data_IF_402257399330
#
_entry.id   IF_402257399330
#
_cell.length_a   1.000
_cell.length_b   1.000
_cell.length_c   1.000
_cell.angle_alpha   90.00
_cell.angle_beta   90.00
_cell.angle_gamma   90.00
#
_symmetry.space_group_name_H-M   'P 1'
#
loop_
_entity.id
_entity.type
_entity.pdbx_description
1 polymer ?
#
# COMPACT_ATOMS: atom_id res chain seq x y z
N UNK A 1 -47.52 44.94 -2.20
CA UNK A 1 -47.82 45.88 -1.12
C UNK A 1 -46.51 45.50 -0.51
N UNK A 2 -45.07 46.28 -0.35
CA UNK A 2 -44.07 46.75 0.47
C UNK A 2 -42.86 45.22 0.51
N UNK A 3 -41.63 45.89 -0.04
CA UNK A 3 -40.39 45.78 0.09
C UNK A 3 -40.48 45.06 1.38
N UNK A 4 -38.91 44.44 1.60
CA UNK A 4 -38.00 44.49 2.73
C UNK A 4 -36.78 43.53 2.56
N UNK A 5 -35.74 44.31 1.65
CA UNK A 5 -34.37 44.80 1.99
C UNK A 5 -33.90 44.50 2.88
N UNK A 6 -32.64 44.59 3.54
CA UNK A 6 -31.91 44.94 4.67
C UNK A 6 -30.08 44.93 4.08
N UNK A 7 -29.71 45.48 3.58
CA UNK A 7 -27.72 45.24 3.45
C UNK A 7 -27.63 46.60 4.40
N UNK A 8 -26.56 45.89 5.56
CA UNK A 8 -25.53 47.07 5.87
C UNK A 8 -24.32 46.15 6.43
N UNK A 9 -23.48 47.47 5.62
CA UNK A 9 -21.47 47.01 5.72
C UNK A 9 -21.39 47.15 7.01
N UNK A 10 -20.07 47.03 7.32
CA UNK A 10 -18.94 47.21 8.57
C UNK A 10 -17.67 46.69 8.06
N UNK A 11 -16.62 47.37 7.23
CA UNK A 11 -15.12 46.77 7.20
C UNK A 11 -14.43 47.50 8.49
N UNK A 12 -13.62 46.19 9.08
CA UNK A 12 -11.93 46.76 9.20
C UNK A 12 -12.05 46.63 11.32
N UNK A 13 -10.50 46.43 11.55
CA UNK A 13 -9.38 47.14 10.83
C UNK A 13 -8.28 45.70 11.11
N UNK A 14 -7.57 45.20 10.28
CA UNK A 14 -6.30 44.39 10.26
C UNK A 14 -5.44 45.07 11.72
N UNK A 15 -4.28 44.26 12.05
CA UNK A 15 -3.62 44.16 12.76
C UNK A 15 -2.37 43.35 12.46
N UNK A 16 -1.59 43.64 12.38
CA UNK A 16 -0.47 43.14 12.06
C UNK A 16 1.33 43.57 13.03
N UNK A 17 1.67 42.28 13.49
CA UNK A 17 2.80 42.42 14.31
C UNK A 17 3.74 41.73 13.88
N UNK A 18 5.12 42.21 13.51
CA UNK A 18 6.16 41.98 13.39
C UNK A 18 6.55 41.09 14.30
N UNK A 19 7.69 39.41 14.10
CA UNK A 19 8.87 39.32 13.92
C UNK A 19 9.34 39.01 15.40
N UNK A 20 10.28 37.88 15.44
CA UNK A 20 11.87 38.31 15.39
C UNK A 20 11.99 36.65 15.11
N UNK A 21 13.31 36.73 14.29
CA UNK A 21 14.60 35.62 14.34
C UNK A 21 15.55 35.18 15.57
N UNK A 22 16.33 34.31 14.90
CA UNK A 22 17.20 33.91 15.81
C UNK A 22 17.29 32.63 16.33
N UNK A 23 18.39 31.67 15.89
CA UNK A 23 19.57 32.13 15.23
C UNK A 23 20.15 30.42 14.57
N UNK A 24 20.88 30.35 13.76
CA UNK A 24 21.87 29.45 13.66
C UNK A 24 22.79 29.25 13.92
N UNK A 25 23.38 28.22 14.76
CA UNK A 25 24.97 27.98 14.98
C UNK A 25 25.09 26.44 14.80
N UNK A 26 26.08 26.19 14.41
CA UNK A 26 27.37 25.21 13.65
C UNK A 26 28.24 24.63 14.71
N UNK A 27 28.39 23.60 14.38
CA UNK A 27 29.99 23.37 14.33
C UNK A 27 30.37 22.40 15.85
N UNK A 28 31.09 21.44 15.61
CA UNK A 28 32.60 21.36 16.40
C UNK A 28 32.79 19.90 16.62
N UNK A 29 33.28 18.96 16.01
CA UNK A 29 34.21 17.87 16.45
C UNK A 29 35.23 19.02 17.47
N UNK A 30 36.18 18.46 18.05
CA UNK A 30 37.36 18.25 18.52
C UNK A 30 38.24 16.86 19.45
N UNK A 31 38.95 16.87 18.98
CA UNK A 31 39.85 15.22 19.67
C UNK A 31 40.67 16.08 20.56
N UNK A 32 41.14 14.54 21.94
CA UNK A 32 41.75 14.57 22.52
C UNK A 32 42.18 12.92 22.31
N UNK A 33 43.26 12.06 22.53
CA UNK A 33 44.93 12.62 22.97
C UNK A 33 45.58 11.89 23.59
N UNK A 34 46.44 10.61 23.39
CA UNK A 34 47.44 10.01 23.85
C UNK A 34 47.30 9.60 25.36
N UNK A 35 47.98 7.92 25.14
CA UNK A 35 48.94 7.82 25.57
C UNK A 35 49.66 6.53 26.47
N UNK A 36 49.69 5.39 26.14
CA UNK A 36 51.21 4.48 26.92
C UNK A 36 51.18 3.61 27.54
N UNK A 37 51.52 2.15 27.57
CA UNK A 37 52.51 1.20 28.31
C UNK A 37 51.35 0.23 28.77
N UNK A 38 52.30 -1.18 28.21
CA UNK A 38 53.47 -1.59 28.22
C UNK A 38 53.73 -2.61 29.56
N UNK A 39 53.99 -4.02 28.79
CA UNK A 39 53.75 -5.13 29.50
C UNK A 39 54.09 -6.51 29.35
N UNK A 40 55.27 -7.41 29.26
CA UNK A 40 55.66 -8.86 28.36
C UNK A 40 55.03 -9.89 29.05
N UNK A 41 55.13 -11.14 28.21
CA UNK A 41 54.81 -12.45 28.86
C UNK A 41 54.53 -13.40 27.18
N UNK A 42 55.78 -14.13 27.69
CA UNK A 42 56.14 -15.13 26.62
C UNK A 42 56.39 -16.32 27.49
N UNK A 43 55.80 -17.76 26.84
CA UNK A 43 55.81 -18.90 26.72
C UNK A 43 55.58 -19.78 25.61
N UNK A 44 56.50 -20.46 24.98
CA UNK A 44 56.68 -21.27 23.91
C UNK A 44 57.24 -22.59 24.64
N UNK A 45 56.24 -23.75 24.05
CA UNK A 45 56.71 -25.30 23.93
C UNK A 45 56.76 -25.95 22.46
N UNK A 46 57.82 -26.42 22.15
CA UNK A 46 57.57 -26.63 20.71
C UNK A 46 57.10 -28.25 20.63
N UNK A 47 57.36 -28.96 19.65
CA UNK A 47 58.52 -30.26 18.51
C UNK A 47 57.15 -31.17 18.70
N UNK A 48 56.90 -31.58 17.55
CA UNK A 48 56.35 -32.90 16.96
C UNK A 48 57.38 -34.35 17.25
N UNK A 49 57.48 -35.10 16.38
CA UNK A 49 57.28 -35.72 14.63
C UNK A 49 56.56 -37.00 14.52
N UNK A 50 56.69 -36.98 13.31
CA UNK A 50 56.85 -38.17 12.02
C UNK A 50 55.69 -39.39 12.31
N UNK A 51 55.82 -40.11 11.19
CA UNK A 51 56.72 -40.51 10.21
C UNK A 51 55.12 -40.91 8.53
N UNK A 52 55.97 -40.82 7.36
CA UNK A 52 55.55 -41.23 6.15
C UNK A 52 55.72 -42.52 5.92
N UNK A 53 56.13 -43.37 5.19
CA UNK A 53 55.71 -43.04 3.54
C UNK A 53 55.23 -43.95 2.55
N UNK A 54 54.58 -43.92 0.82
CA UNK A 54 54.97 -44.09 -0.30
C UNK A 54 54.45 -45.49 -0.91
N UNK A 55 53.77 -45.47 -1.78
CA UNK A 55 53.93 -46.20 -2.65
C UNK A 55 52.93 -45.83 -4.13
N UNK A 56 53.18 -46.44 -5.50
CA UNK A 56 52.82 -46.14 -6.87
C UNK A 56 52.33 -46.74 -7.98
N UNK A 57 51.67 -45.92 -8.78
CA UNK A 57 51.41 -46.47 -10.28
C UNK A 57 50.67 -47.80 -9.91
N UNK A 58 49.20 -47.63 -10.57
CA UNK A 58 48.35 -48.03 -11.78
C UNK A 58 47.63 -47.19 -13.02
N UNK A 59 47.96 -47.56 -14.18
CA UNK A 59 47.10 -46.92 -15.05
C UNK A 59 46.45 -48.17 -16.23
N UNK A 60 45.42 -47.75 -16.52
CA UNK A 60 44.67 -48.62 -17.17
C UNK A 60 43.59 -47.57 -17.56
N UNK A 61 43.30 -47.71 -18.79
CA UNK A 61 42.25 -47.10 -19.77
C UNK A 61 40.72 -47.62 -19.53
N UNK A 62 39.64 -46.29 -19.81
CA UNK A 62 39.03 -46.07 -21.28
C UNK A 62 37.54 -45.71 -20.45
N UNK A 63 36.88 -44.76 -21.77
CA UNK A 63 36.21 -44.47 -22.44
C UNK A 63 35.50 -43.29 -21.41
N UNK A 64 35.25 -41.91 -22.20
CA UNK A 64 33.72 -41.47 -22.50
C UNK A 64 32.78 -40.63 -21.35
N UNK A 65 32.89 -39.27 -21.35
CA UNK A 65 31.97 -38.71 -21.91
C UNK A 65 32.25 -37.14 -21.08
N UNK A 66 31.90 -36.00 -22.12
CA UNK A 66 31.84 -34.41 -21.86
C UNK A 66 31.15 -33.83 -21.12
N UNK A 67 31.18 -33.98 -20.16
CA UNK A 67 29.98 -32.35 -19.26
C UNK A 67 31.05 -31.11 -19.01
N UNK A 68 30.66 -30.37 -20.12
CA UNK A 68 30.96 -28.71 -20.13
C UNK A 68 30.70 -28.18 -18.92
N UNK A 69 31.27 -28.58 -17.66
CA UNK A 69 31.09 -27.54 -16.29
C UNK A 69 31.32 -26.44 -16.60
N UNK A 70 30.15 -25.20 -17.21
CA UNK A 70 30.14 -23.77 -16.88
C UNK A 70 30.31 -23.29 -15.29
N UNK A 71 31.65 -22.29 -14.91
CA UNK A 71 31.73 -21.74 -13.57
C UNK A 71 30.59 -21.26 -12.70
N UNK A 72 30.75 -21.55 -11.45
CA UNK A 72 29.49 -21.28 -10.55
C UNK A 72 30.31 -19.63 -10.45
N UNK A 73 29.50 -18.76 -10.87
CA UNK A 73 29.02 -17.12 -10.49
C UNK A 73 27.99 -16.86 -9.95
N UNK A 74 27.26 -17.50 -8.69
CA UNK A 74 26.60 -16.85 -7.96
C UNK A 74 25.94 -15.84 -8.03
N UNK A 75 25.48 -14.91 -9.05
CA UNK A 75 25.79 -13.69 -8.80
C UNK A 75 24.15 -13.52 -8.14
N UNK A 76 24.66 -12.59 -7.07
CA UNK A 76 23.53 -11.99 -6.01
C UNK A 76 23.39 -10.88 -6.60
N UNK A 77 22.36 -10.78 -7.98
CA UNK A 77 22.50 -9.30 -8.19
C UNK A 77 21.21 -9.67 -9.51
N UNK A 78 20.73 -11.00 -9.74
CA UNK A 78 19.00 -10.94 -10.51
C UNK A 78 18.28 -11.79 -9.74
N UNK A 79 17.79 -11.18 -8.75
CA UNK A 79 16.21 -11.19 -8.22
C UNK A 79 15.84 -10.43 -8.04
N UNK A 80 15.77 -9.36 -9.14
CA UNK A 80 14.58 -8.64 -9.37
C UNK A 80 13.13 -9.37 -9.61
N UNK A 81 12.94 -8.99 -7.85
CA UNK A 81 11.83 -10.38 -8.07
C UNK A 81 10.45 -9.66 -8.63
N UNK A 82 10.57 -10.50 -9.86
CA UNK A 82 8.90 -10.20 -10.69
C UNK A 82 8.03 -9.96 -9.72
N UNK A 83 7.49 -8.56 -10.28
CA UNK A 83 6.45 -8.14 -9.53
C UNK A 83 5.42 -8.95 -10.29
N UNK A 84 4.65 -9.54 -9.12
CA UNK A 84 2.96 -10.47 -8.95
C UNK A 84 2.41 -9.75 -9.92
N UNK A 85 2.09 -10.63 -11.10
CA UNK A 85 0.85 -10.24 -12.31
C UNK A 85 -0.34 -9.63 -12.01
N UNK A 86 -0.79 -10.61 -10.68
CA UNK A 86 -2.08 -10.77 -9.70
C UNK A 86 -2.29 -10.29 -8.41
N UNK A 87 -3.39 -9.79 -8.14
CA UNK A 87 -3.85 -9.36 -6.92
C UNK A 87 -3.24 -10.05 -5.43
N UNK A 88 -3.57 -11.49 -6.17
CA UNK A 88 -3.33 -13.04 -5.59
C UNK A 88 -1.98 -13.40 -5.38
N UNK A 89 -1.28 -12.95 -6.20
CA UNK A 89 0.29 -13.58 -5.98
C UNK A 89 0.77 -11.95 -4.95
N UNK A 90 0.61 -10.64 -5.21
CA UNK A 90 0.58 -10.27 -4.14
C UNK A 90 0.41 -10.24 -3.16
N UNK A 91 -0.70 -10.25 -2.76
CA UNK A 91 -1.46 -10.68 -1.46
C UNK A 91 -0.36 -11.75 -1.04
N UNK A 92 -0.19 -13.12 -1.62
CA UNK A 92 0.84 -14.36 -0.92
C UNK A 92 1.57 -13.59 -0.44
N UNK A 93 2.94 -12.77 -1.23
CA UNK A 93 4.11 -12.14 -0.93
C UNK A 93 4.11 -11.36 -0.06
N UNK A 94 3.23 -10.81 0.43
CA UNK A 94 3.40 -10.24 1.84
C UNK A 94 3.54 -11.23 3.25
N UNK A 95 4.43 -10.88 4.04
CA UNK A 95 4.77 -11.37 4.95
C UNK A 95 4.25 -11.17 6.11
N UNK A 96 3.37 -9.64 6.10
CA UNK A 96 2.01 -9.69 7.39
C UNK A 96 0.61 -9.89 7.09
N UNK A 97 1.05 -10.68 8.14
CA UNK A 97 -0.64 -11.23 8.81
C UNK A 97 -1.60 -10.90 8.57
N UNK A 98 -2.38 -9.39 8.59
CA UNK A 98 -3.25 -8.91 8.31
C UNK A 98 -3.05 -7.48 7.12
N UNK A 99 -3.36 -7.71 5.82
CA UNK A 99 -3.12 -6.65 4.86
C UNK A 99 -4.67 -6.90 3.94
N UNK A 100 -4.69 -5.91 2.99
CA UNK A 100 -5.56 -5.56 1.65
C UNK A 100 -5.54 -5.50 0.79
N UNK A 101 -4.94 -6.12 -0.07
CA UNK A 101 -4.91 -6.07 -1.78
C UNK A 101 -6.22 -5.36 -2.38
N UNK A 102 -6.07 -4.65 -3.02
CA UNK A 102 -7.56 -4.05 -3.90
C UNK A 102 -7.00 -4.34 -5.69
N UNK A 103 -7.81 -4.87 -5.82
CA UNK A 103 -7.66 -5.30 -7.91
C UNK A 103 -9.09 -4.41 -7.75
N UNK A 104 -8.47 -3.16 -8.94
CA UNK A 104 -9.50 -2.88 -9.38
C UNK A 104 -9.22 -2.17 -10.80
N UNK A 105 -10.92 -3.23 -11.53
CA UNK A 105 -10.55 -3.25 -13.24
C UNK A 105 -12.25 -1.87 -13.19
N UNK A 106 -11.43 -1.17 -14.50
CA UNK A 106 -12.21 -0.06 -14.83
C UNK A 106 -12.84 -0.76 -16.46
N UNK A 107 -13.96 -1.17 -16.61
CA UNK A 107 -15.02 -1.71 -17.53
C UNK A 107 -15.19 -0.53 -18.08
N UNK A 108 -15.86 0.79 -17.37
CA UNK A 108 -15.92 1.38 -18.20
C UNK A 108 -14.90 2.28 -19.42
N UNK A 109 -15.93 2.66 -20.59
CA UNK A 109 -15.32 2.76 -21.74
C UNK A 109 -15.30 4.72 -21.69
N UNK A 110 -15.88 5.62 -20.77
CA UNK A 110 -16.23 7.17 -20.91
C UNK A 110 -15.58 7.23 -19.29
N UNK A 111 -15.35 6.59 -18.53
CA UNK A 111 -14.56 7.26 -17.22
C UNK A 111 -13.12 6.57 -17.13
N UNK A 112 -12.16 7.67 -16.74
CA UNK A 112 -11.30 7.47 -15.64
C UNK A 112 -11.12 7.75 -14.15
N UNK A 113 -10.65 6.32 -13.95
CA UNK A 113 -10.29 7.49 -12.24
C UNK A 113 -8.98 7.61 -12.05
N UNK A 114 -9.33 9.04 -11.45
CA UNK A 114 -7.86 9.95 -11.28
C UNK A 114 -7.92 10.31 -9.65
N UNK A 115 -6.84 11.17 -9.03
CA UNK A 115 -6.69 12.02 -8.20
C UNK A 115 -6.84 11.10 -6.81
N UNK A 116 -6.05 9.63 -6.80
CA UNK A 116 -6.51 8.74 -5.26
C UNK A 116 -6.21 9.66 -4.34
N UNK A 117 -7.11 9.16 -3.02
CA UNK A 117 -6.72 9.81 -1.81
C UNK A 117 -6.87 8.47 -0.77
N UNK A 118 -6.28 8.01 0.05
CA UNK A 118 -6.90 7.38 1.14
C UNK A 118 -6.29 7.93 2.31
N UNK A 119 -7.29 7.04 3.03
CA UNK A 119 -7.39 7.99 4.44
C UNK A 119 -7.50 6.49 5.20
N UNK A 120 -6.44 6.24 5.86
CA UNK A 120 -5.69 4.78 6.92
C UNK A 120 -6.53 4.97 8.56
N UNK A 121 -7.58 4.79 8.95
CA UNK A 121 -8.07 4.49 10.15
C UNK A 121 -7.00 3.30 11.22
N UNK A 122 -6.58 2.38 10.49
CA UNK A 122 -5.92 1.83 11.12
C UNK A 122 -4.84 0.81 10.03
N UNK A 123 -2.90 0.78 10.70
CA UNK A 123 -2.51 0.58 8.99
C UNK A 123 -1.76 1.69 8.30
N UNK A 124 -0.90 1.37 7.24
CA UNK A 124 -0.68 2.46 6.42
C UNK A 124 -0.65 1.89 4.85
N UNK A 125 -0.56 2.27 4.26
CA UNK A 125 -0.10 2.34 2.44
C UNK A 125 0.94 1.13 1.88
N UNK A 126 0.67 0.34 1.97
CA UNK A 126 2.35 -0.63 1.34
C UNK A 126 2.50 -0.90 -0.20
N UNK A 127 1.55 -0.34 -1.07
CA UNK A 127 1.58 -0.21 -2.26
C UNK A 127 0.38 0.85 -3.02
N UNK A 128 1.07 1.78 -3.29
CA UNK A 128 0.47 3.48 -2.97
C UNK A 128 -0.97 2.84 -4.45
N UNK A 129 -2.16 3.08 -4.60
CA UNK A 129 -2.69 3.26 -5.48
C UNK A 129 -2.26 4.02 -6.75
N UNK A 130 -2.56 3.54 -8.25
CA UNK A 130 -2.29 4.39 -9.13
C UNK A 130 -2.72 5.48 -9.62
N UNK A 131 -2.16 6.65 -10.07
CA UNK A 131 -2.64 7.59 -10.20
C UNK A 131 -3.87 7.96 -10.72
N UNK A 132 -3.77 6.70 -11.89
CA UNK A 132 -4.44 7.20 -12.99
C UNK A 132 -5.18 5.32 -13.28
N UNK A 133 -6.27 5.38 -13.52
CA UNK A 133 -6.56 3.92 -13.63
C UNK A 133 -7.79 4.04 -15.34
N UNK A 134 -6.73 4.29 -16.34
CA UNK A 134 -7.67 4.31 -17.38
C UNK A 134 -9.08 3.31 -17.72
N UNK A 135 -10.13 3.90 -19.09
CA UNK A 135 -10.64 3.14 -19.61
C UNK A 135 -10.07 1.58 -19.49
N UNK A 136 -11.13 0.53 -19.61
CA UNK A 136 -10.43 -1.35 -19.81
C UNK A 136 -8.95 -1.90 -19.27
N UNK A 137 -8.74 -0.67 -17.88
CA UNK A 137 -7.38 -1.34 -17.65
C UNK A 137 -7.83 -2.02 -16.15
N UNK A 138 -6.74 -2.50 -15.60
CA UNK A 138 -6.81 -2.88 -14.23
C UNK A 138 -5.48 -2.77 -13.15
N UNK A 139 -5.60 -2.25 -12.40
CA UNK A 139 -4.41 -1.78 -11.33
C UNK A 139 -4.60 -2.44 -10.51
N UNK A 140 -3.29 -2.46 -9.20
CA UNK A 140 -3.29 -3.59 -7.85
C UNK A 140 -2.58 -2.03 -7.07
N UNK A 141 -3.46 -2.38 -5.68
CA UNK A 141 -2.76 -1.38 -4.57
C UNK A 141 -2.68 -1.90 -3.53
N UNK A 142 -2.29 -2.10 -2.17
CA UNK A 142 -2.48 -2.46 -1.52
C UNK A 142 -1.95 -1.85 0.15
N UNK A 143 -2.91 -2.25 1.42
CA UNK A 143 -2.33 -1.55 2.60
C UNK A 143 -2.54 -3.10 3.32
N UNK A 144 -1.55 -2.52 5.06
CA UNK A 144 -1.18 -3.55 5.71
C UNK A 144 -1.14 -3.27 6.82
N UNK A 145 -1.10 -3.61 7.74
CA UNK A 145 -0.86 -3.42 9.39
C UNK A 145 0.48 -2.46 9.84
N UNK A 146 0.31 -1.91 11.00
CA UNK A 146 1.84 -1.51 11.46
C UNK A 146 2.18 -2.45 11.88
N UNK A 147 3.57 -2.70 12.06
CA UNK A 147 4.54 -3.59 12.41
C UNK A 147 4.63 -3.92 13.87
N UNK A 148 4.25 -4.87 14.62
CA UNK A 148 4.83 -5.11 15.90
C UNK A 148 3.05 -5.08 17.02
N UNK A 149 2.46 -4.25 16.54
CA UNK A 149 0.96 -3.82 16.69
C UNK A 149 -0.10 -4.71 16.73
N UNK A 150 -0.81 -5.18 17.48
CA UNK A 150 -2.24 -6.33 17.36
C UNK A 150 -3.16 -5.03 16.92
N UNK A 151 -3.02 -4.25 15.49
CA UNK A 151 -3.84 -3.62 14.63
C UNK A 151 -4.06 -4.80 13.41
N UNK A 152 -5.33 -3.76 12.80
CA UNK A 152 -5.92 -4.16 11.52
C UNK A 152 -5.14 -3.41 10.44
N UNK A 153 -5.90 -3.49 9.04
CA UNK A 153 -6.00 -2.91 7.87
C UNK A 153 -7.10 -2.29 7.92
N UNK A 154 -7.20 -0.58 7.92
CA UNK A 154 -8.28 -0.01 7.71
C UNK A 154 -8.77 1.13 7.32
N UNK A 155 -9.53 1.18 5.87
CA UNK A 155 -9.31 2.87 5.34
C UNK A 155 -10.23 3.02 4.64
N UNK A 156 -10.42 4.34 3.94
CA UNK A 156 -10.99 4.39 2.52
C UNK A 156 -10.45 4.41 1.57
N UNK A 157 -10.07 3.97 0.45
CA UNK A 157 -9.82 4.68 -1.04
C UNK A 157 -10.85 5.56 -2.07
N UNK A 158 -10.25 6.48 -2.46
CA UNK A 158 -11.46 7.54 -3.57
C UNK A 158 -10.59 7.98 -4.40
N UNK A 159 -11.55 7.66 -5.85
CA UNK A 159 -11.11 7.92 -6.64
C UNK A 159 -12.24 9.00 -7.70
N UNK A 160 -11.49 9.94 -8.08
CA UNK A 160 -12.69 11.26 -8.72
C UNK A 160 -12.59 9.83 -10.23
N UNK A 161 -14.08 10.44 -10.38
CA UNK A 161 -14.68 9.91 -11.85
C UNK A 161 -14.58 10.76 -13.00
N UNK A 162 -13.28 10.89 -13.71
CA UNK A 162 -12.97 11.78 -15.01
C UNK A 162 -14.02 11.46 -16.30
N UNK A 163 -14.87 12.23 -16.32
CA UNK A 163 -15.26 11.70 -18.11
C UNK A 163 -14.35 12.60 -19.15
N UNK A 164 -14.56 11.32 -19.70
CA UNK A 164 -13.46 11.65 -20.98
C UNK A 164 -13.99 12.33 -22.49
N UNK A 165 -15.16 12.63 -22.27
CA UNK A 165 -15.77 13.23 -23.37
C UNK A 165 -16.35 14.25 -22.81
N UNK A 166 -16.39 14.74 -22.13
CA UNK A 166 -16.64 16.10 -21.52
C UNK A 166 -15.76 17.01 -20.70
N UNK A 167 -14.86 15.97 -20.26
CA UNK A 167 -13.76 16.65 -19.20
C UNK A 167 -14.00 17.06 -18.39
N UNK A 168 -14.58 16.72 -17.61
CA UNK A 168 -15.17 17.35 -16.35
C UNK A 168 -15.15 16.01 -15.12
N UNK A 169 -15.09 16.58 -13.63
CA UNK A 169 -15.29 15.44 -12.39
C UNK A 169 -15.90 16.23 -11.48
N UNK A 170 -17.07 15.53 -11.40
CA UNK A 170 -18.11 15.88 -10.77
C UNK A 170 -18.80 15.03 -9.57
N UNK A 171 -17.96 13.34 -9.26
CA UNK A 171 -18.49 12.46 -8.25
C UNK A 171 -16.88 11.79 -7.95
N UNK A 172 -16.92 11.45 -7.21
CA UNK A 172 -15.97 10.02 -6.52
C UNK A 172 -16.32 8.86 -6.60
N UNK A 173 -15.66 7.86 -6.75
CA UNK A 173 -16.08 6.62 -5.83
C UNK A 173 -15.09 6.32 -4.71
N UNK A 174 -16.03 6.06 -3.79
CA UNK A 174 -15.27 5.49 -2.49
C UNK A 174 -15.48 3.40 -2.24
N UNK A 175 -14.25 3.81 -1.50
CA UNK A 175 -14.30 2.15 -1.00
C UNK A 175 -13.95 2.06 -0.10
N UNK A 176 -14.67 1.50 1.15
CA UNK A 176 -14.12 1.14 2.13
C UNK A 176 -13.72 -0.39 2.63
N UNK A 177 -12.49 -0.33 3.52
CA UNK A 177 -11.89 -1.61 3.63
C UNK A 177 -12.12 -1.57 5.25
N UNK A 178 -11.95 -3.08 5.71
CA UNK A 178 -12.37 -3.07 7.09
C UNK A 178 -11.04 -4.66 7.58
N UNK A 179 -10.03 -4.68 7.74
CA UNK A 179 -9.56 -5.85 8.17
C UNK A 179 -9.21 -6.73 9.55
N UNK A 180 -9.77 -6.63 10.31
CA UNK A 180 -9.66 -6.57 12.14
C UNK A 180 -8.22 -7.39 12.14
N UNK A 181 -7.47 -7.10 13.60
CA UNK A 181 -6.78 -8.43 14.00
C UNK A 181 -7.34 -9.15 14.31
N UNK A 182 -8.33 -9.29 15.16
CA UNK A 182 -9.33 -10.58 15.95
C UNK A 182 -10.45 -10.72 15.50
N UNK A 183 -10.24 -12.22 14.92
CA UNK A 183 -11.39 -12.68 14.16
C UNK A 183 -12.73 -13.04 15.28
N UNK A 184 -12.13 -13.64 16.46
CA UNK A 184 -13.19 -13.87 17.26
C UNK A 184 -14.23 -13.25 17.90
N UNK A 185 -13.70 -11.49 17.87
CA UNK A 185 -14.47 -10.58 17.91
C UNK A 185 -15.52 -9.68 16.27
N UNK A 186 -14.41 -9.93 15.53
CA UNK A 186 -14.90 -8.71 14.14
C UNK A 186 -14.95 -9.98 13.18
N UNK A 187 -15.51 -9.12 12.23
CA UNK A 187 -15.09 -9.55 10.33
C UNK A 187 -15.02 -8.45 9.79
N UNK A 188 -14.30 -8.90 8.62
CA UNK A 188 -14.08 -8.30 7.14
C UNK A 188 -15.38 -7.20 7.20
N UNK A 189 -15.20 -6.19 6.27
CA UNK A 189 -15.95 -4.91 6.00
C UNK A 189 -15.71 -4.68 4.90
N UNK A 190 -16.42 -4.67 4.00
CA UNK A 190 -16.49 -3.69 2.44
C UNK A 190 -17.49 -2.84 2.14
N UNK A 191 -17.28 -1.88 1.99
CA UNK A 191 -18.38 -0.86 1.03
C UNK A 191 -17.94 -0.18 -0.11
N UNK A 192 -18.86 -0.16 -1.17
CA UNK A 192 -18.79 0.58 -2.11
C UNK A 192 -20.24 1.45 -2.18
N UNK A 193 -19.78 2.96 -2.76
CA UNK A 193 -19.88 4.23 -2.83
C UNK A 193 -19.53 4.88 -3.96
N UNK A 194 -20.80 5.99 -4.06
CA UNK A 194 -20.28 6.94 -5.16
C UNK A 194 -20.73 8.52 -3.94
N UNK A 195 -19.92 9.43 -4.23
CA UNK A 195 -19.97 10.73 -3.99
C UNK A 195 -19.80 11.94 -4.39
N UNK A 196 -20.43 13.64 -3.90
CA UNK A 196 -20.24 14.27 -4.83
C UNK A 196 -18.25 14.62 -4.63
N UNK A 197 -17.67 15.20 -5.55
CA UNK A 197 -16.27 15.19 -6.01
C UNK A 197 -15.51 16.15 -4.56
N UNK A 198 -16.79 16.61 -3.78
CA UNK A 198 -16.22 17.77 -2.95
C UNK A 198 -15.83 17.11 -1.56
N UNK A 199 -16.73 15.57 -1.68
CA UNK A 199 -16.49 14.83 -0.36
C UNK A 199 -15.30 14.79 -0.52
N UNK A 200 -14.50 14.97 1.01
CA UNK A 200 -12.87 14.24 1.52
C UNK A 200 -12.95 12.83 1.74
N UNK A 201 -11.64 12.43 1.53
CA UNK A 201 -11.09 11.26 2.18
C UNK A 201 -10.91 11.71 2.90
N UNK A 202 -11.72 10.94 4.38
CA UNK A 202 -11.22 11.40 5.78
C UNK A 202 -11.80 10.69 6.59
N UNK A 203 -11.88 10.75 7.88
CA UNK A 203 -12.08 9.57 8.98
C UNK A 203 -13.72 9.98 9.02
N UNK A 204 -13.96 11.57 8.62
CA UNK A 204 -15.79 11.52 8.70
C UNK A 204 -16.26 10.03 7.45
N UNK A 205 -15.20 10.74 6.48
CA UNK A 205 -15.90 9.48 5.12
C UNK A 205 -16.03 8.12 5.88
N UNK A 206 -14.38 7.32 6.32
CA UNK A 206 -14.53 6.58 7.08
C UNK A 206 -15.82 6.51 7.41
N UNK A 207 -16.20 6.61 8.75
CA UNK A 207 -16.77 6.55 9.73
C UNK A 207 -18.49 6.11 9.37
N UNK A 208 -18.73 7.62 8.18
CA UNK A 208 -19.92 7.40 7.49
C UNK A 208 -20.28 5.95 6.88
N UNK A 209 -19.11 5.59 5.92
CA UNK A 209 -19.31 3.94 5.24
C UNK A 209 -19.58 2.63 6.39
N UNK A 210 -18.72 3.08 7.46
CA UNK A 210 -18.66 1.71 8.00
C UNK A 210 -19.69 2.03 9.21
N UNK A 211 -20.16 3.23 10.18
CA UNK A 211 -20.66 2.77 11.41
C UNK A 211 -22.70 3.21 10.75
N UNK A 212 -22.54 4.36 9.77
CA UNK A 212 -23.88 4.70 8.99
C UNK A 212 -24.93 3.51 9.03
N UNK A 213 -26.08 3.31 8.66
CA UNK A 213 -26.85 2.34 8.28
C UNK A 213 -28.59 2.68 7.22
N UNK A 214 -27.85 4.15 6.98
CA UNK A 214 -28.61 4.80 6.09
C UNK A 214 -27.88 4.26 4.85
N UNK A 215 -28.14 3.39 3.90
CA UNK A 215 -27.51 3.10 2.42
C UNK A 215 -27.55 3.96 1.01
N UNK A 216 -28.05 5.50 1.14
CA UNK A 216 -28.52 6.34 0.04
C UNK A 216 -27.46 6.31 -0.70
N UNK A 217 -25.81 6.58 -0.29
CA UNK A 217 -25.19 6.76 -1.46
C UNK A 217 -23.61 5.60 -1.19
N UNK A 218 -23.75 4.88 -0.92
CA UNK A 218 -23.46 3.65 -0.25
C UNK A 218 -24.28 2.59 0.10
N UNK A 219 -23.16 1.24 -0.22
CA UNK A 219 -23.82 -0.24 0.55
C UNK A 219 -22.63 -0.86 0.85
N UNK A 220 -22.43 -1.26 1.85
CA UNK A 220 -22.00 -1.87 3.01
C UNK A 220 -22.50 -3.63 3.14
N UNK A 221 -21.10 -4.77 3.16
CA UNK A 221 -21.33 -5.83 3.15
C UNK A 221 -20.38 -6.53 4.34
N UNK A 222 -20.70 -7.65 4.97
CA UNK A 222 -19.64 -8.50 5.17
C UNK A 222 -18.97 -8.62 4.30
N UNK A 223 -17.36 -8.91 4.21
CA UNK A 223 -16.04 -9.50 3.21
C UNK A 223 -16.22 -10.92 3.60
N UNK A 224 -17.73 -11.77 3.21
CA UNK A 224 -17.72 -13.31 3.43
C UNK A 224 -17.81 -13.64 1.91
N UNK A 225 -16.79 -12.94 0.79
CA UNK A 225 -17.11 -13.41 -0.43
C UNK A 225 -17.90 -13.18 -1.64
N UNK A 226 -19.45 -12.55 -0.91
CA UNK A 226 -20.41 -12.19 -1.54
C UNK A 226 -20.03 -10.47 -2.30
N UNK A 227 -20.82 -10.20 -3.41
CA UNK A 227 -20.39 -9.30 -4.12
C UNK A 227 -21.79 -8.33 -3.22
N UNK A 228 -21.01 -6.74 -4.22
CA UNK A 228 -21.92 -5.78 -3.31
C UNK A 228 -21.64 -4.99 -4.35
N UNK A 229 -23.04 -4.16 -4.75
CA UNK A 229 -22.77 -3.14 -5.73
C UNK A 229 -23.73 -1.73 -5.20
N UNK A 230 -23.18 -0.99 -6.18
CA UNK A 230 -23.89 0.55 -5.73
C UNK A 230 -23.82 0.96 -7.03
N UNK A 231 -25.11 1.39 -7.55
CA UNK A 231 -26.15 1.62 -8.47
C UNK A 231 -25.95 2.90 -8.88
N UNK A 232 -24.92 4.12 -9.28
CA UNK A 232 -24.78 4.96 -9.56
C UNK A 232 -25.83 5.77 -10.41
N UNK A 233 -25.34 7.31 -10.91
CA UNK A 233 -26.02 8.03 -12.33
C UNK A 233 -25.23 7.57 -13.30
N UNK A 234 -24.07 8.02 -13.63
CA UNK A 234 -23.16 7.42 -14.71
C UNK A 234 -22.37 6.36 -14.69
N UNK A 235 -22.41 5.58 -13.58
CA UNK A 235 -21.11 4.30 -13.43
C UNK A 235 -22.18 3.67 -12.07
N UNK A 236 -21.72 2.06 -12.25
CA UNK A 236 -22.00 1.14 -11.44
C UNK A 236 -20.87 0.73 -10.97
N UNK A 237 -20.82 0.74 -9.44
CA UNK A 237 -19.40 -0.05 -8.83
C UNK A 237 -19.80 -1.46 -8.14
N UNK A 238 -19.41 -2.09 -8.39
CA UNK A 238 -19.30 -3.77 -8.15
C UNK A 238 -18.38 -4.34 -7.78
N UNK A 239 -18.03 -4.97 -6.26
CA UNK A 239 -17.10 -5.33 -5.53
C UNK A 239 -17.46 -6.37 -4.45
N UNK A 240 -16.47 -7.17 -4.81
CA UNK A 240 -16.07 -8.55 -3.79
C UNK A 240 -14.80 -8.21 -2.67
N UNK A 241 -15.01 -9.01 -1.56
CA UNK A 241 -13.77 -9.16 -0.55
C UNK A 241 -14.01 -10.61 0.15
N UNK A 242 -12.86 -11.30 0.16
CA UNK A 242 -12.69 -12.31 1.16
C UNK A 242 -12.17 -11.97 2.72
N UNK A 243 -12.73 -13.24 3.25
CA UNK A 243 -12.78 -13.39 4.70
C UNK A 243 -11.73 -13.64 5.71
N UNK A 244 -10.21 -13.56 5.08
CA UNK A 244 -9.16 -13.62 5.26
C UNK A 244 -8.26 -12.74 5.84
N UNK A 245 -6.96 -12.86 6.67
CA UNK A 245 -6.51 -11.67 7.63
C UNK A 245 -5.53 -10.98 5.91
N UNK A 246 -5.54 -11.74 4.83
CA UNK A 246 -5.12 -11.38 3.84
C UNK A 246 -5.88 -11.29 3.11
N UNK A 247 -6.83 -10.02 2.95
CA UNK A 247 -8.03 -10.00 2.14
C UNK A 247 -7.67 -9.50 0.55
N UNK A 248 -8.28 -9.85 -0.23
CA UNK A 248 -8.32 -9.17 -1.49
C UNK A 248 -9.88 -8.66 -1.73
N UNK A 249 -9.53 -7.42 -2.63
CA UNK A 249 -11.30 -6.93 -2.81
C UNK A 249 -10.84 -6.96 -4.23
N UNK A 250 -11.77 -7.25 -5.06
CA UNK A 250 -11.89 -6.89 -6.91
C UNK A 250 -13.12 -5.89 -6.73
N UNK A 251 -12.72 -4.96 -7.22
CA UNK A 251 -13.41 -3.83 -7.65
C UNK A 251 -13.69 -3.81 -9.46
N UNK A 252 -15.10 -3.36 -9.49
CA UNK A 252 -15.01 -3.26 -11.01
C UNK A 252 -15.92 -2.43 -11.30
N UNK A 253 -15.74 -0.85 -12.01
CA UNK A 253 -16.45 -0.23 -12.84
C UNK A 253 -17.12 -0.14 -14.26
N UNK A 254 -18.65 -0.03 -14.40
CA UNK A 254 -18.86 -0.30 -15.38
C UNK A 254 -20.04 1.41 -15.74
N UNK A 255 -19.82 1.30 -16.97
CA UNK A 255 -20.69 2.34 -17.48
C UNK A 255 -22.03 2.31 -16.78
N UNK A 256 -23.00 3.32 -16.97
CA UNK A 256 -24.90 2.89 -16.77
C UNK A 256 -25.02 2.42 -17.62
N UNK A 257 -25.86 1.14 -17.92
CA UNK A 257 -26.66 0.38 -19.13
C UNK A 257 -27.45 1.15 -19.45
N UNK A 258 -27.79 1.73 -20.26
CA UNK A 258 -29.07 2.01 -20.56
C UNK A 258 -29.45 4.14 -20.71
N UNK A 259 -28.97 4.44 -20.59
CA UNK A 259 -28.37 6.09 -21.21
C UNK A 259 -28.27 6.16 -22.69
#
# INVERSE_FOLDING_TARGET
>A
MVWGTFSWHGLGPLQQLRGQEHNLQSCGHTQTGNGKGGGEGVIMVHVSPHSSPVLKKKISEDSQLSEAQEPIHENLSTRKAKMPETAEAFSQAMTTNRNCTIEITNVSSTYCLINPKVYMSSGFTFNPPQPTVRTTKSEVCSFTKDDDTASGSVGVLTYELFDMRNRYCNELIAVMFSVPFDYNLYKNWLAVGIFEQKRKCDEALYKHMYYEKNYTNFTRTEGNGNGVEYKGRVVDVKATMSNVGKAIIKLEVYDKMGQ
#
